data_IF_081599261568
#
_entry.id   IF_081599261568
#
_cell.length_a   1.000
_cell.length_b   1.000
_cell.length_c   1.000
_cell.angle_alpha   90.00
_cell.angle_beta   90.00
_cell.angle_gamma   90.00
#
_symmetry.space_group_name_H-M   'P 1'
#
loop_
_entity.id
_entity.type
_entity.pdbx_description
1 polymer ?
#
# COMPACT_ATOMS: atom_id res chain seq x y z
N UNK A 1 -18.57 -7.49 28.94
CA UNK A 1 -18.02 -6.20 28.98
C UNK A 1 -17.60 -5.28 28.24
N UNK A 2 -17.78 -3.74 28.57
CA UNK A 2 -17.85 -2.83 27.67
C UNK A 2 -16.55 -2.87 27.48
N UNK A 3 -15.96 -2.90 25.98
CA UNK A 3 -14.45 -2.06 24.97
C UNK A 3 -14.57 -0.59 25.63
N UNK A 4 -13.62 -0.10 26.52
CA UNK A 4 -13.61 1.32 26.40
C UNK A 4 -12.74 1.60 25.23
N UNK A 5 -13.55 2.34 24.38
CA UNK A 5 -12.90 2.57 22.82
C UNK A 5 -12.06 3.86 23.52
N UNK A 6 -10.74 3.46 23.65
CA UNK A 6 -9.60 4.57 23.36
C UNK A 6 -9.66 5.25 22.71
N UNK A 7 -10.80 6.77 23.05
CA UNK A 7 -10.72 8.09 22.67
C UNK A 7 -9.10 8.35 22.54
N UNK A 8 -8.35 8.96 21.75
CA UNK A 8 -7.41 9.88 20.91
C UNK A 8 -5.72 9.00 21.21
N UNK A 9 -5.70 7.82 20.51
CA UNK A 9 -4.62 7.91 19.20
C UNK A 9 -4.89 8.65 17.90
N UNK A 10 -4.23 9.31 18.24
CA UNK A 10 -3.89 10.31 17.05
C UNK A 10 -3.02 9.87 15.82
N UNK A 11 -3.40 9.15 15.16
CA UNK A 11 -2.96 8.61 13.82
C UNK A 11 -1.29 9.32 13.42
N UNK A 12 -0.77 8.94 12.55
CA UNK A 12 0.64 9.46 12.72
C UNK A 12 0.38 9.92 10.95
N UNK A 13 1.28 11.17 10.84
CA UNK A 13 1.32 11.66 9.29
C UNK A 13 2.28 11.57 8.84
N UNK A 14 2.15 10.76 7.74
CA UNK A 14 3.57 10.22 6.83
C UNK A 14 3.83 11.10 5.20
N UNK A 15 2.87 12.24 5.12
CA UNK A 15 3.26 12.76 4.17
C UNK A 15 4.78 12.85 3.86
N UNK A 16 5.08 12.67 2.77
CA UNK A 16 6.36 12.53 1.95
C UNK A 16 6.56 13.12 0.46
N UNK A 17 6.71 13.98 -0.32
CA UNK A 17 6.56 13.68 -1.77
C UNK A 17 7.36 12.77 -2.43
N UNK A 18 7.05 12.10 -3.28
CA UNK A 18 7.89 11.89 -4.34
C UNK A 18 8.32 10.19 -3.78
N UNK A 19 7.37 9.97 -2.37
CA UNK A 19 7.80 8.17 -2.09
C UNK A 19 6.27 7.81 -1.93
N UNK A 20 6.72 6.39 -2.61
CA UNK A 20 5.46 5.20 -2.38
C UNK A 20 5.13 4.21 -1.03
N UNK A 21 4.71 4.63 -0.60
CA UNK A 21 4.74 3.31 0.69
C UNK A 21 4.03 1.81 -0.01
N UNK A 22 4.18 1.37 0.15
CA UNK A 22 3.84 -0.44 -0.59
C UNK A 22 3.46 -1.67 0.65
N UNK A 23 2.41 -1.82 0.48
CA UNK A 23 1.86 -3.27 1.31
C UNK A 23 1.28 -4.19 0.51
N UNK A 24 1.23 -5.56 0.86
CA UNK A 24 1.16 -6.96 0.12
C UNK A 24 0.18 -7.65 0.89
N UNK A 25 -0.73 -8.47 0.15
CA UNK A 25 -1.31 -9.77 1.11
C UNK A 25 -0.94 -10.85 0.17
N UNK A 26 -0.94 -11.44 1.69
CA UNK A 26 -0.82 -13.06 1.03
C UNK A 26 -2.03 -13.66 1.23
N UNK A 27 -3.33 -13.33 1.40
CA UNK A 27 -4.72 -13.34 1.90
C UNK A 27 -5.17 -13.59 0.24
N UNK A 28 -6.12 -14.27 -0.08
CA UNK A 28 -7.27 -14.49 -1.36
C UNK A 28 -8.07 -13.07 -1.05
N UNK A 29 -8.15 -12.25 -1.58
CA UNK A 29 -9.16 -10.70 -1.60
C UNK A 29 -10.69 -11.13 -0.90
N UNK A 30 -11.11 -12.20 -1.35
CA UNK A 30 -12.58 -13.00 -0.46
C UNK A 30 -12.23 -13.61 0.67
N UNK A 31 -11.01 -13.68 1.11
CA UNK A 31 -11.17 -13.83 2.99
C UNK A 31 -10.85 -12.71 3.75
N UNK A 32 -10.59 -11.54 2.54
CA UNK A 32 -10.47 -10.36 3.49
C UNK A 32 -11.99 -9.67 3.93
N UNK A 33 -12.13 -9.39 4.95
CA UNK A 33 -13.48 -8.77 5.20
C UNK A 33 -13.60 -7.54 4.62
N UNK A 34 -15.05 -7.11 4.06
CA UNK A 34 -15.14 -5.73 3.18
C UNK A 34 -14.87 -4.40 4.19
N UNK A 35 -15.67 -4.72 5.33
CA UNK A 35 -15.05 -3.11 6.53
C UNK A 35 -13.60 -3.13 6.70
N UNK A 36 -12.76 -3.98 6.33
CA UNK A 36 -11.14 -4.22 6.28
C UNK A 36 -10.61 -2.76 5.33
N UNK A 37 -11.11 -2.57 4.18
CA UNK A 37 -10.89 -1.59 3.55
C UNK A 37 -12.10 -0.38 3.70
N UNK A 38 -13.66 -0.83 3.89
CA UNK A 38 -14.64 0.21 4.14
C UNK A 38 -13.66 1.60 4.20
N UNK A 39 -13.92 3.05 3.65
CA UNK A 39 -13.44 4.13 3.91
C UNK A 39 -14.91 5.10 4.81
N UNK A 40 -14.18 5.51 5.78
CA UNK A 40 -14.81 7.03 6.34
C UNK A 40 -13.98 7.78 5.95
N UNK A 41 -15.09 8.44 5.33
CA UNK A 41 -14.67 10.36 4.33
C UNK A 41 -14.86 11.54 5.91
N UNK A 42 -13.51 12.05 5.81
CA UNK A 42 -13.43 13.47 6.60
C UNK A 42 -13.06 14.75 5.15
N UNK A 43 -12.84 15.83 6.14
CA UNK A 43 -12.73 17.14 5.78
C UNK A 43 -12.83 17.01 3.78
N UNK A 44 -14.36 17.19 3.88
CA UNK A 44 -14.90 17.30 2.01
C UNK A 44 -14.74 16.34 1.17
N UNK A 45 -13.88 14.71 1.95
CA UNK A 45 -13.95 13.51 1.58
C UNK A 45 -12.86 13.51 0.77
N UNK A 46 -11.74 14.34 0.93
CA UNK A 46 -10.84 14.04 0.57
C UNK A 46 -9.64 13.67 1.71
N UNK A 47 -10.22 12.84 2.80
CA UNK A 47 -9.21 12.40 3.70
C UNK A 47 -10.13 10.94 4.31
N UNK A 48 -9.54 9.74 4.18
CA UNK A 48 -9.95 8.50 4.46
C UNK A 48 -9.30 8.19 6.05
N UNK A 49 -10.17 7.01 6.32
CA UNK A 49 -9.50 6.36 7.53
C UNK A 49 -10.13 4.85 7.28
N UNK A 50 -9.68 3.93 7.27
CA UNK A 50 -10.39 2.44 7.32
C UNK A 50 -9.67 1.72 8.03
N UNK A 51 -9.83 0.10 8.22
CA UNK A 51 -9.16 -0.81 9.29
C UNK A 51 -7.52 -1.05 9.13
N UNK A 52 -7.54 -0.92 7.89
CA UNK A 52 -5.94 -0.93 7.04
C UNK A 52 -5.30 0.21 7.78
N UNK A 53 -5.76 1.44 7.81
CA UNK A 53 -5.03 2.92 7.92
C UNK A 53 -4.81 2.96 9.04
N UNK A 54 -5.68 2.39 9.86
CA UNK A 54 -5.78 2.36 11.70
C UNK A 54 -5.08 1.08 11.93
N UNK A 55 -5.00 0.06 11.34
CA UNK A 55 -3.85 -0.96 12.05
C UNK A 55 -2.58 -0.59 11.72
N UNK A 56 -2.04 0.20 10.86
CA UNK A 56 -1.22 0.91 10.28
C UNK A 56 -0.71 2.35 11.30
N UNK A 57 -1.51 2.53 11.76
CA UNK A 57 -1.44 3.74 12.41
C UNK A 57 -1.47 5.27 11.82
N UNK A 58 -1.96 4.85 10.45
CA UNK A 58 -1.99 6.66 9.51
C UNK A 58 -3.02 7.09 10.09
N UNK A 59 -2.79 8.64 10.25
CA UNK A 59 -3.79 9.35 10.72
C UNK A 59 -5.22 9.84 9.72
N UNK A 60 -4.31 9.59 8.50
CA UNK A 60 -5.48 9.41 7.31
C UNK A 60 -4.97 9.65 5.66
N UNK A 61 -5.31 8.75 4.98
CA UNK A 61 -5.01 9.10 3.37
C UNK A 61 -5.59 9.96 2.64
N UNK A 62 -5.31 10.12 1.21
CA UNK A 62 -5.82 10.50 0.33
C UNK A 62 -6.50 9.36 -0.33
N UNK A 63 -7.81 8.93 -1.02
CA UNK A 63 -7.91 7.97 -1.60
C UNK A 63 -7.49 8.46 -3.27
N UNK A 64 -7.38 9.61 -3.61
CA UNK A 64 -6.64 9.77 -4.71
C UNK A 64 -4.83 9.38 -4.66
N UNK A 65 -4.65 9.35 -4.01
CA UNK A 65 -3.10 8.76 -3.81
C UNK A 65 -2.84 7.20 -3.32
N UNK A 66 -4.14 6.87 -3.68
CA UNK A 66 -4.07 5.51 -3.30
C UNK A 66 -4.53 4.64 -4.16
N UNK A 67 -3.19 3.46 -4.96
CA UNK A 67 -3.71 2.06 -5.95
C UNK A 67 -3.87 1.10 -5.27
N UNK A 68 -4.53 0.32 -6.23
CA UNK A 68 -4.24 -1.15 -5.25
C UNK A 68 -4.50 -1.91 -6.85
N UNK A 69 -3.98 -3.32 -6.70
CA UNK A 69 -3.83 -4.16 -7.62
C UNK A 69 -3.58 -5.46 -7.08
N UNK A 70 -3.96 -6.64 -7.86
CA UNK A 70 -3.43 -8.10 -7.47
C UNK A 70 -4.62 -9.10 -8.19
N UNK A 71 -5.26 -10.11 -7.93
CA UNK A 71 -5.94 -11.05 -8.24
C UNK A 71 -7.30 -11.94 -7.65
N UNK A 72 -7.97 -11.94 -8.15
CA UNK A 72 -8.90 -12.37 -6.77
C UNK A 72 -9.05 -13.34 -6.25
N UNK A 73 -8.58 -14.74 -6.75
CA UNK A 73 -8.07 -16.23 -6.64
C UNK A 73 -6.87 -16.29 -6.97
N UNK A 74 -6.09 -17.50 -6.32
CA UNK A 74 -4.64 -17.47 -6.21
C UNK A 74 -3.54 -16.49 -6.24
N UNK A 75 -2.20 -16.75 -6.53
CA UNK A 75 -1.30 -15.85 -6.58
C UNK A 75 -0.78 -15.22 -7.41
N UNK A 76 -0.21 -13.79 -7.87
CA UNK A 76 0.28 -13.37 -8.67
C UNK A 76 2.11 -12.33 -8.37
N UNK A 77 2.85 -12.76 -9.19
CA UNK A 77 4.40 -12.22 -9.46
C UNK A 77 4.26 -10.83 -8.98
N UNK A 78 4.62 -10.08 -7.91
CA UNK A 78 4.93 -9.29 -7.80
C UNK A 78 4.98 -7.86 -9.07
N UNK A 79 6.25 -8.15 -9.87
CA UNK A 79 5.97 -7.48 -10.81
C UNK A 79 5.42 -7.14 -12.02
N UNK A 80 4.29 -8.31 -12.10
CA UNK A 80 3.16 -8.44 -12.84
C UNK A 80 2.07 -7.14 -12.66
N UNK A 81 1.81 -7.52 -10.83
CA UNK A 81 0.76 -7.04 -10.24
C UNK A 81 1.39 -5.37 -10.01
N UNK A 82 2.48 -5.15 -10.14
CA UNK A 82 3.30 -3.82 -10.17
C UNK A 82 3.00 -2.77 -11.69
N UNK A 83 2.74 -4.19 -12.43
CA UNK A 83 3.25 -3.10 -14.05
C UNK A 83 2.03 -2.33 -14.29
N UNK A 84 1.02 -2.17 -14.07
CA UNK A 84 0.03 -1.38 -14.32
C UNK A 84 0.13 -0.23 -13.48
N UNK A 85 0.99 -0.56 -12.25
CA UNK A 85 0.53 0.87 -11.29
C UNK A 85 1.63 2.16 -11.93
N UNK A 86 0.95 3.34 -11.78
CA UNK A 86 1.53 4.39 -11.77
C UNK A 86 3.10 4.62 -11.33
N UNK A 87 3.86 5.51 -12.59
CA UNK A 87 4.89 5.36 -11.92
C UNK A 87 6.05 4.20 -11.84
N UNK A 88 5.05 3.00 -12.07
CA UNK A 88 6.13 1.93 -11.47
C UNK A 88 7.65 1.47 -12.24
N UNK A 89 7.46 2.10 -13.42
CA UNK A 89 8.68 1.69 -14.48
C UNK A 89 10.17 2.36 -13.53
N UNK A 90 9.43 3.51 -12.54
CA UNK A 90 10.98 4.18 -11.69
C UNK A 90 11.21 3.72 -10.18
N UNK A 91 10.36 2.99 -9.91
CA UNK A 91 10.58 2.15 -8.38
C UNK A 91 10.38 0.37 -8.49
N UNK A 92 10.15 -0.30 -9.39
CA UNK A 92 9.90 -1.65 -9.97
C UNK A 92 11.06 -2.11 -9.36
N UNK A 93 12.50 -1.71 -9.37
CA UNK A 93 13.30 -2.54 -9.49
C UNK A 93 13.65 -2.34 -8.01
N UNK A 94 13.72 -1.47 -7.45
CA UNK A 94 13.86 -1.14 -6.07
C UNK A 94 13.05 -1.85 -5.24
N UNK A 95 12.10 -1.86 -5.31
CA UNK A 95 10.66 -2.26 -5.15
C UNK A 95 11.20 -4.28 -5.11
N UNK A 96 11.30 -4.60 -6.32
CA UNK A 96 11.63 -6.45 -6.21
C UNK A 96 12.89 -6.98 -5.57
N UNK A 97 13.93 -5.55 -5.88
CA UNK A 97 15.08 -6.18 -4.55
C UNK A 97 14.71 -6.29 -2.77
N UNK A 98 13.71 -5.35 -2.45
CA UNK A 98 13.27 -5.32 -1.27
C UNK A 98 12.79 -6.96 -0.76
N UNK A 99 11.52 -6.95 -2.23
CA UNK A 99 10.54 -8.40 -2.04
C UNK A 99 11.69 -9.68 -1.78
N UNK A 100 12.49 -9.87 -2.67
CA UNK A 100 13.85 -10.84 -2.81
C UNK A 100 14.31 -11.06 -1.21
N UNK A 101 14.76 -9.98 -0.73
CA UNK A 101 15.11 -9.66 0.62
C UNK A 101 14.42 -10.29 1.66
N UNK A 102 13.04 -9.99 1.73
CA UNK A 102 11.88 -10.68 2.45
C UNK A 102 11.13 -11.82 2.11
N UNK A 103 11.77 -12.52 0.65
CA UNK A 103 11.63 -13.85 0.31
C UNK A 103 10.07 -13.77 -0.05
N UNK A 104 9.37 -12.96 -0.45
CA UNK A 104 8.03 -12.93 -1.49
C UNK A 104 8.48 -12.34 -2.43
N UNK A 105 8.02 -13.19 -3.58
CA UNK A 105 7.72 -13.04 -4.96
C UNK A 105 6.39 -13.30 -5.48
N UNK A 106 5.54 -13.75 -4.64
CA UNK A 106 4.15 -13.75 -5.20
C UNK A 106 3.28 -13.07 -3.87
N UNK A 107 1.99 -12.85 -4.76
CA UNK A 107 1.09 -11.62 -3.57
C UNK A 107 -0.39 -12.28 -3.88
N UNK A 108 -1.42 -12.16 -3.30
CA UNK A 108 -3.04 -11.37 -3.98
C UNK A 108 -3.13 -10.60 -4.07
N UNK A 109 -2.17 -9.49 -3.44
CA UNK A 109 -3.17 -7.88 -3.52
C UNK A 109 -1.52 -7.29 -2.91
N UNK A 110 -2.13 -5.95 -3.32
CA UNK A 110 -1.36 -4.82 -2.99
C UNK A 110 -1.68 -3.57 -2.96
N UNK A 111 -1.14 -2.87 -2.09
CA UNK A 111 -1.58 -1.45 -1.88
C UNK A 111 -0.42 -0.26 -1.87
N UNK A 112 -0.34 0.73 -2.61
CA UNK A 112 0.40 1.96 -2.96
C UNK A 112 -0.37 2.67 -2.27
N UNK A 113 0.49 3.90 -2.02
CA UNK A 113 0.24 5.07 -1.08
C UNK A 113 1.14 5.78 -1.18
N UNK A 114 0.93 6.86 -2.20
CA UNK A 114 1.72 7.99 -3.18
C UNK A 114 1.47 8.96 -2.25
N UNK A 115 2.71 10.03 -2.43
CA UNK A 115 3.22 10.73 -1.32
C UNK A 115 2.95 10.56 0.54
N UNK A 116 3.90 9.51 0.07
CA UNK A 116 4.07 8.93 2.05
C UNK A 116 5.15 8.08 2.10
N UNK A 117 5.34 8.26 3.33
CA UNK A 117 6.86 7.74 3.63
C UNK A 117 6.72 6.67 5.12
N UNK A 118 5.99 5.73 4.86
CA UNK A 118 5.58 4.86 6.13
C UNK A 118 6.66 4.96 6.70
N UNK A 119 6.65 4.30 7.76
CA UNK A 119 7.83 4.28 8.78
C UNK A 119 7.57 3.30 10.06
N UNK A 120 7.99 2.20 9.91
CA UNK A 120 7.79 1.41 11.03
C UNK A 120 8.18 1.31 12.56
N UNK A 121 9.58 1.80 12.50
CA UNK A 121 10.25 2.56 13.81
C UNK A 121 9.45 3.51 14.43
N UNK A 122 8.49 3.89 13.76
CA UNK A 122 7.41 5.16 14.17
C UNK A 122 6.03 4.66 14.85
N UNK A 123 5.47 3.54 13.90
CA UNK A 123 4.82 3.34 14.35
C UNK A 123 4.60 1.66 15.12
N UNK A 124 5.79 0.89 15.04
CA UNK A 124 6.41 -0.26 15.49
C UNK A 124 5.00 -1.52 14.72
N UNK A 125 4.28 -0.88 13.56
CA UNK A 125 3.54 -2.42 12.99
C UNK A 125 4.37 -2.05 11.34
N UNK A 126 5.25 -3.60 11.26
CA UNK A 126 5.46 -4.11 10.15
C UNK A 126 3.99 -4.58 9.43
N UNK A 127 3.63 -5.50 9.90
CA UNK A 127 1.83 -6.06 9.01
C UNK A 127 1.46 -5.97 10.31
N UNK A 128 0.45 -6.23 9.72
CA UNK A 128 -1.02 -6.66 10.56
C UNK A 128 -1.43 -8.26 9.84
N UNK A 129 -2.78 -8.44 10.37
CA UNK A 129 -3.46 -9.72 10.11
C UNK A 129 -3.78 -9.87 8.44
N UNK A 130 -3.50 -9.17 7.74
CA UNK A 130 -3.90 -8.91 6.25
C UNK A 130 -2.87 -8.76 5.06
N UNK A 131 -2.19 -7.45 5.92
CA UNK A 131 -1.08 -6.56 4.98
C UNK A 131 0.15 -7.06 5.60
N UNK A 132 1.07 -7.22 4.80
CA UNK A 132 2.54 -6.90 5.59
C UNK A 132 3.14 -5.52 4.76
N UNK A 133 4.18 -4.33 5.30
CA UNK A 133 4.53 -3.72 4.81
C UNK A 133 5.61 -4.07 3.91
N UNK A 134 5.71 -4.00 2.73
CA UNK A 134 6.82 -4.27 2.26
C UNK A 134 8.49 -3.28 2.11
N UNK A 135 7.97 -2.09 2.35
CA UNK A 135 9.12 -0.92 2.01
C UNK A 135 8.63 0.22 1.65
N UNK A 136 9.23 1.36 1.44
CA UNK A 136 9.21 2.97 0.87
C UNK A 136 9.98 2.81 -0.60
N UNK A 137 9.65 3.22 -1.38
CA UNK A 137 10.76 3.47 -2.38
C UNK A 137 10.30 5.37 -2.96
N UNK A 138 11.03 5.58 -3.77
CA UNK A 138 10.98 7.11 -4.46
C UNK A 138 10.42 6.77 -5.72
N UNK A 139 9.65 7.62 -6.07
CA UNK A 139 9.02 7.17 -8.06
C UNK A 139 9.06 8.61 -8.34
N UNK A 140 9.16 8.64 -9.56
CA UNK A 140 8.78 10.03 -10.50
C UNK A 140 7.69 10.15 -11.36
N UNK A 141 7.29 11.05 -10.67
CA UNK A 141 5.96 11.24 -11.28
C UNK A 141 5.83 11.69 -13.07
N UNK A 142 7.21 11.91 -13.09
CA UNK A 142 6.46 11.72 -15.05
C UNK A 142 7.02 10.77 -15.48
N UNK A 143 7.49 9.06 -14.89
CA UNK A 143 7.80 8.08 -15.50
C UNK A 143 6.40 7.25 -15.66
N UNK A 144 6.82 6.16 -16.85
CA UNK A 144 5.85 5.91 -17.27
C UNK A 144 5.11 4.72 -16.92
N UNK A 145 4.03 3.47 -16.22
CA UNK A 145 4.02 2.56 -15.65
C UNK A 145 4.66 1.17 -16.48
N UNK A 146 5.07 0.55 -15.41
CA UNK A 146 6.58 -0.67 -15.96
C UNK A 146 5.81 -1.28 -17.26
N UNK A 147 4.43 -1.32 -17.56
CA UNK A 147 4.15 -1.87 -18.89
C UNK A 147 4.11 -1.32 -19.98
N UNK A 148 3.53 0.09 -20.26
CA UNK A 148 4.05 0.88 -21.12
C UNK A 148 5.79 1.45 -21.29
N UNK A 149 6.15 1.31 -20.19
CA UNK A 149 7.78 1.57 -20.99
C UNK A 149 8.07 0.24 -21.18
N UNK A 150 7.96 -0.82 -20.95
CA UNK A 150 8.42 -2.63 -21.67
C UNK A 150 7.66 -2.45 -23.20
N UNK A 151 6.80 -1.85 -23.46
CA UNK A 151 6.10 -1.77 -24.68
C UNK A 151 6.81 -0.52 -25.59
N UNK A 152 7.26 0.60 -24.90
CA UNK A 152 8.02 1.60 -25.40
C UNK A 152 9.49 1.30 -25.82
N UNK A 153 10.20 0.08 -25.23
CA UNK A 153 11.32 -0.28 -25.53
C UNK A 153 11.31 -1.72 -26.87
N UNK A 154 9.99 -2.26 -27.28
CA UNK A 154 9.95 -3.21 -27.93
C UNK A 154 10.17 -2.48 -29.85
#
# INVERSE_FOLDING_TARGET
MKSTQNKNQKGLDYYHKNKVSVWISLFPYGEIPDEYFEEKFTHKKTRATNTWSNNFKLSYFNPNYMETNGIYSGTIMIKKAMGACSFSSSYVEALMTTARQKKIEEITWIVLLYDQAYDVTKSGVEKDEYMIFLGVFDYDETADNLFEADQNKA
#
